data_IF_528118485108
#
_entry.id   IF_528118485108
#
_cell.length_a   1.000
_cell.length_b   1.000
_cell.length_c   1.000
_cell.angle_alpha   90.00
_cell.angle_beta   90.00
_cell.angle_gamma   90.00
#
_symmetry.space_group_name_H-M   'P 1'
#
loop_
_entity.id
_entity.type
_entity.pdbx_description
1 polymer ?
#
# COMPACT_ATOMS: atom_id res chain seq x y z
N UNK A 1 -25.26 -8.90 20.42
CA UNK A 1 -23.92 -8.56 19.98
C UNK A 1 -23.78 -7.49 19.29
N UNK A 2 -22.57 -6.68 18.75
CA UNK A 2 -22.80 -5.60 18.33
C UNK A 2 -21.71 -6.36 16.65
N UNK A 3 -21.98 -6.00 15.89
CA UNK A 3 -21.21 -5.95 14.76
C UNK A 3 -20.25 -6.19 14.33
N UNK A 4 -19.28 -5.77 15.62
CA UNK A 4 -17.58 -5.57 15.52
C UNK A 4 -17.27 -6.78 16.09
N UNK A 5 -18.23 -7.63 17.60
CA UNK A 5 -18.01 -8.43 18.48
C UNK A 5 -18.24 -9.68 17.29
N UNK A 6 -19.48 -10.02 16.96
CA UNK A 6 -19.32 -10.67 15.70
C UNK A 6 -18.39 -11.58 14.81
N UNK A 7 -17.88 -10.17 14.16
CA UNK A 7 -16.52 -10.10 13.13
C UNK A 7 -15.98 -10.73 13.74
N UNK A 8 -15.44 -10.66 15.00
CA UNK A 8 -14.05 -11.04 16.11
C UNK A 8 -14.63 -12.29 16.40
N UNK A 9 -15.68 -13.00 17.33
CA UNK A 9 -15.69 -14.70 17.34
C UNK A 9 -15.98 -15.16 15.93
N UNK A 10 -16.05 -14.34 14.28
CA UNK A 10 -15.60 -15.11 13.08
C UNK A 10 -14.55 -15.22 13.15
N UNK A 11 -13.49 -14.00 13.31
CA UNK A 11 -12.23 -14.73 13.29
C UNK A 11 -11.59 -15.44 13.56
N UNK A 12 -12.25 -15.96 14.91
CA UNK A 12 -11.09 -16.82 15.99
C UNK A 12 -12.14 -18.53 15.46
N UNK A 13 -13.34 -18.45 14.65
CA UNK A 13 -14.08 -20.03 14.98
C UNK A 13 -14.06 -19.88 13.48
N UNK A 14 -13.78 -19.15 12.53
CA UNK A 14 -13.58 -19.32 11.16
C UNK A 14 -12.63 -19.20 10.46
N UNK A 15 -11.76 -18.17 10.81
CA UNK A 15 -10.26 -18.09 10.16
C UNK A 15 -9.60 -18.43 10.91
N UNK A 16 -9.69 -18.60 12.59
CA UNK A 16 -8.37 -19.49 13.42
C UNK A 16 -7.53 -18.27 13.43
N UNK A 17 -7.44 -17.13 13.37
CA UNK A 17 -6.55 -16.20 13.53
C UNK A 17 -6.20 -16.36 15.11
N UNK A 18 -4.45 -15.68 15.04
CA UNK A 18 -4.05 -15.73 16.29
C UNK A 18 -4.37 -14.72 17.12
N UNK A 19 -4.10 -14.36 18.50
CA UNK A 19 -4.45 -13.62 18.90
C UNK A 19 -3.84 -12.23 19.20
N UNK A 20 -2.84 -12.19 18.69
CA UNK A 20 -1.76 -11.22 17.74
C UNK A 20 -2.38 -10.65 17.18
N UNK A 21 -2.81 -11.23 15.75
CA UNK A 21 -3.53 -10.75 14.39
C UNK A 21 -4.69 -10.28 14.68
N UNK A 22 -5.89 -11.28 16.01
CA UNK A 22 -7.12 -10.79 15.97
C UNK A 22 -6.99 -9.50 16.67
N UNK A 23 -5.90 -8.77 17.44
CA UNK A 23 -5.59 -7.44 18.39
C UNK A 23 -5.42 -6.51 16.95
N UNK A 24 -4.62 -6.95 16.30
CA UNK A 24 -4.16 -5.84 14.87
C UNK A 24 -5.89 -5.92 14.07
N UNK A 25 -6.78 -6.57 14.20
CA UNK A 25 -8.17 -6.39 13.14
C UNK A 25 -9.10 -5.58 14.26
N UNK A 26 -9.19 -5.85 15.63
CA UNK A 26 -9.64 -4.81 16.62
C UNK A 26 -9.30 -3.41 16.40
N UNK A 27 -7.60 -3.03 16.47
CA UNK A 27 -7.35 -1.72 16.47
C UNK A 27 -7.60 -1.16 14.89
N UNK A 28 -7.65 -1.61 13.86
CA UNK A 28 -7.81 -1.89 12.71
C UNK A 28 -9.15 -0.94 12.18
N UNK A 29 -9.93 -1.85 12.69
CA UNK A 29 -11.72 -1.83 12.79
C UNK A 29 -12.32 -0.76 13.55
N UNK A 30 -11.52 -0.61 15.06
CA UNK A 30 -11.67 0.66 15.85
C UNK A 30 -11.35 1.79 15.43
N UNK A 31 -10.04 2.07 14.89
CA UNK A 31 -9.82 3.23 13.62
C UNK A 31 -10.60 3.67 12.55
N UNK A 32 -10.86 3.22 11.78
CA UNK A 32 -11.74 2.97 10.83
C UNK A 32 -13.21 3.79 11.53
N UNK A 33 -13.82 2.83 12.36
CA UNK A 33 -15.01 2.83 12.85
C UNK A 33 -14.91 4.57 13.19
N UNK A 34 -13.97 4.93 13.92
CA UNK A 34 -13.77 6.52 14.84
C UNK A 34 -13.84 7.81 13.77
N UNK A 35 -13.26 7.09 12.66
CA UNK A 35 -13.34 8.28 11.20
C UNK A 35 -14.26 8.23 10.87
N UNK A 36 -14.98 7.06 10.86
CA UNK A 36 -16.52 6.35 9.61
C UNK A 36 -17.52 6.95 10.55
N UNK A 37 -17.64 7.14 11.64
CA UNK A 37 -18.37 7.97 12.49
C UNK A 37 -18.48 9.80 12.09
N UNK A 38 -17.40 10.00 12.32
CA UNK A 38 -17.17 11.70 12.24
C UNK A 38 -17.29 11.64 10.34
N UNK A 39 -17.05 10.93 9.50
CA UNK A 39 -17.56 11.48 8.12
C UNK A 39 -18.63 10.87 8.05
N UNK A 40 -19.88 10.65 8.04
CA UNK A 40 -21.01 10.20 8.15
C UNK A 40 -21.93 11.17 8.94
N UNK A 41 -21.13 11.78 9.95
CA UNK A 41 -21.95 11.87 10.96
C UNK A 41 -23.11 10.63 11.71
N UNK A 42 -22.84 9.41 11.77
CA UNK A 42 -23.67 8.53 12.55
C UNK A 42 -22.73 8.55 14.00
N UNK A 43 -23.53 7.36 14.91
CA UNK A 43 -23.85 7.88 16.14
C UNK A 43 -23.08 6.32 16.87
N UNK A 44 -23.38 4.91 15.79
CA UNK A 44 -22.78 3.55 15.90
C UNK A 44 -22.11 2.98 14.84
N UNK A 45 -21.78 1.82 14.93
CA UNK A 45 -21.16 0.81 14.21
C UNK A 45 -22.61 0.29 13.08
N UNK A 46 -23.41 0.38 13.65
CA UNK A 46 -24.55 -0.63 13.12
C UNK A 46 -25.54 0.42 12.38
N UNK A 47 -25.30 1.86 12.51
CA UNK A 47 -25.87 3.29 12.05
C UNK A 47 -24.91 3.34 10.47
N UNK A 48 -23.93 2.76 10.67
CA UNK A 48 -22.67 3.24 9.79
C UNK A 48 -22.79 2.10 8.92
N UNK A 49 -23.24 1.13 9.05
CA UNK A 49 -23.07 -0.10 8.30
C UNK A 49 -23.63 0.33 6.49
N UNK A 50 -25.24 1.01 6.28
CA UNK A 50 -25.29 1.04 5.13
C UNK A 50 -24.72 2.33 4.36
N UNK A 51 -23.77 2.98 4.99
CA UNK A 51 -22.67 3.65 4.48
C UNK A 51 -20.93 3.38 4.28
N UNK A 52 -21.42 1.86 4.65
CA UNK A 52 -19.97 1.29 4.37
C UNK A 52 -19.64 0.44 3.27
N UNK A 53 -19.02 1.25 2.08
CA UNK A 53 -19.20 1.13 0.86
C UNK A 53 -17.74 1.52 0.46
N UNK A 54 -16.96 1.33 -1.23
CA UNK A 54 -15.83 1.81 -1.68
C UNK A 54 -15.69 3.14 -1.37
N UNK A 55 -16.62 3.66 -1.82
CA UNK A 55 -16.23 5.36 -1.83
C UNK A 55 -15.49 6.02 -0.54
N UNK A 56 -16.65 5.36 1.03
CA UNK A 56 -16.02 5.84 2.13
C UNK A 56 -14.44 5.58 2.63
N UNK A 57 -14.23 3.83 2.08
CA UNK A 57 -13.32 3.37 2.11
C UNK A 57 -11.75 3.98 1.17
N UNK A 58 -12.03 4.97 0.18
CA UNK A 58 -11.04 5.35 -0.38
C UNK A 58 -11.08 6.63 0.21
N UNK A 59 -12.22 7.55 0.53
CA UNK A 59 -11.80 8.73 1.40
C UNK A 59 -10.78 8.67 2.77
N UNK A 60 -10.92 7.13 3.44
CA UNK A 60 -10.12 7.13 4.46
C UNK A 60 -9.19 6.97 4.05
N UNK A 61 -8.30 5.70 3.00
CA UNK A 61 -7.28 5.63 2.40
C UNK A 61 -6.50 7.28 2.18
N UNK A 62 -6.99 7.79 1.75
CA UNK A 62 -6.88 9.34 1.23
C UNK A 62 -6.25 10.15 2.68
N UNK A 63 -7.04 10.19 3.70
CA UNK A 63 -6.80 10.55 4.81
C UNK A 63 -5.65 10.47 5.44
N UNK A 64 -5.65 8.83 5.40
CA UNK A 64 -4.82 8.10 6.13
C UNK A 64 -2.98 9.05 5.33
N UNK A 65 -3.13 8.96 4.21
CA UNK A 65 -1.80 8.94 3.53
C UNK A 65 -1.84 10.68 3.59
N UNK A 66 -2.59 11.38 3.43
CA UNK A 66 -2.16 12.83 3.77
C UNK A 66 -2.20 13.08 5.58
N UNK A 67 -2.26 12.55 6.54
CA UNK A 67 -1.95 12.53 8.21
C UNK A 67 -0.53 11.59 7.69
N UNK A 68 0.38 10.85 6.70
CA UNK A 68 1.65 10.50 7.21
C UNK A 68 1.52 8.77 7.49
N UNK A 69 0.16 8.70 7.94
CA UNK A 69 0.67 7.00 7.93
C UNK A 69 1.38 6.17 7.16
N UNK A 70 1.96 5.26 7.70
CA UNK A 70 3.22 4.47 7.14
C UNK A 70 2.05 3.51 5.82
N UNK A 71 2.84 3.30 5.28
CA UNK A 71 2.16 2.51 3.61
C UNK A 71 1.72 1.28 4.15
N UNK A 72 2.72 0.27 4.91
CA UNK A 72 1.94 -0.92 5.68
C UNK A 72 1.06 -1.19 6.09
N UNK A 73 1.14 0.23 7.63
CA UNK A 73 -0.26 0.33 8.56
C UNK A 73 -1.13 0.74 7.25
N UNK A 74 -1.40 1.36 6.63
CA UNK A 74 -2.26 1.58 5.63
C UNK A 74 -2.65 0.38 4.69
N UNK A 75 -1.80 -0.06 4.34
CA UNK A 75 -2.30 -1.42 3.61
C UNK A 75 -3.15 -2.48 4.65
N UNK A 76 -2.25 -2.47 5.65
CA UNK A 76 -3.08 -3.78 6.79
C UNK A 76 -4.51 -3.14 7.06
N UNK A 77 -4.14 -2.36 7.30
CA UNK A 77 -5.99 -1.19 7.48
C UNK A 77 -7.15 -1.54 6.37
N UNK A 78 -6.33 -1.29 5.34
CA UNK A 78 -7.33 -2.03 4.51
C UNK A 78 -7.42 -2.91 4.06
N UNK A 79 -6.80 -3.70 4.47
CA UNK A 79 -7.06 -5.29 4.42
C UNK A 79 -7.65 -6.07 5.01
N UNK A 80 -7.91 -5.14 6.62
CA UNK A 80 -8.81 -5.83 7.45
C UNK A 80 -10.31 -4.92 7.10
N UNK A 81 -10.61 -3.66 6.11
CA UNK A 81 -11.48 -3.77 6.17
C UNK A 81 -12.44 -4.05 4.70
N UNK A 82 -11.35 -5.21 4.00
CA UNK A 82 -12.04 -5.65 2.99
C UNK A 82 -12.12 -7.29 3.54
N UNK A 83 -11.77 -7.85 4.74
CA UNK A 83 -12.42 -9.26 5.30
C UNK A 83 -13.52 -8.75 5.73
N UNK A 84 -13.59 -7.79 6.80
CA UNK A 84 -14.91 -6.81 7.37
C UNK A 84 -15.67 -6.88 6.63
N UNK A 85 -15.70 -6.15 5.31
CA UNK A 85 -16.49 -6.44 3.98
C UNK A 85 -17.15 -7.55 3.87
N UNK A 86 -16.47 -8.85 3.75
CA UNK A 86 -16.82 -9.89 2.91
C UNK A 86 -17.29 -10.71 4.27
N UNK A 87 -17.03 -10.76 5.38
CA UNK A 87 -17.84 -11.01 6.44
C UNK A 87 -19.17 -10.66 6.35
N UNK A 88 -19.56 -9.21 6.01
CA UNK A 88 -20.99 -8.86 5.67
C UNK A 88 -21.25 -9.03 4.64
N UNK A 89 -21.02 -10.09 3.73
CA UNK A 89 -21.44 -10.50 2.17
C UNK A 89 -21.39 -8.91 1.89
N UNK A 90 -20.73 -8.24 2.10
CA UNK A 90 -20.38 -7.00 1.11
C UNK A 90 -19.53 -7.21 0.23
N UNK A 91 -19.02 -6.72 -0.84
CA UNK A 91 -17.84 -6.27 -1.65
C UNK A 91 -17.52 -4.92 -1.87
N UNK A 92 -16.51 -4.41 -1.29
CA UNK A 92 -15.91 -3.12 -1.79
C UNK A 92 -15.10 -2.95 -3.05
N UNK A 93 -15.59 -4.07 -4.00
CA UNK A 93 -14.57 -3.83 -5.16
C UNK A 93 -13.66 -3.84 -4.92
N UNK A 94 -12.70 -3.08 -5.98
CA UNK A 94 -11.37 -2.50 -5.83
C UNK A 94 -10.77 -1.65 -5.48
N UNK A 95 -10.45 -1.89 -3.94
CA UNK A 95 -9.86 -0.92 -3.13
C UNK A 95 -8.68 -1.32 -3.26
N UNK A 96 -7.86 -0.64 -4.05
CA UNK A 96 -6.40 -1.16 -4.03
C UNK A 96 -5.44 -0.88 -2.57
N UNK A 97 -4.24 -1.55 -2.76
CA UNK A 97 -3.53 -1.08 -2.05
C UNK A 97 -2.82 0.17 -1.95
N UNK A 98 -1.82 0.97 -1.36
CA UNK A 98 -0.90 1.93 -1.58
C UNK A 98 0.36 1.41 -2.15
N UNK A 99 0.31 1.46 -3.11
CA UNK A 99 1.97 0.99 -3.75
C UNK A 99 3.18 2.04 -3.07
N UNK A 100 4.11 1.57 -2.58
CA UNK A 100 5.38 2.03 -1.83
C UNK A 100 5.59 2.88 -3.16
N UNK A 101 5.77 4.27 -3.14
CA UNK A 101 6.73 5.06 -3.97
C UNK A 101 8.54 3.69 -4.57
N UNK A 102 8.22 4.20 -5.75
CA UNK A 102 9.37 3.17 -6.21
C UNK A 102 10.73 3.82 -5.57
N UNK A 103 12.04 3.29 -4.99
CA UNK A 103 13.47 3.50 -4.47
C UNK A 103 13.61 4.22 -5.55
N UNK A 104 14.38 5.04 -5.66
CA UNK A 104 15.27 5.50 -6.77
C UNK A 104 16.44 4.51 -7.07
N UNK A 105 16.90 3.71 -6.87
CA UNK A 105 16.89 2.09 -7.36
C UNK A 105 16.12 1.50 -8.26
N UNK A 106 14.76 1.56 -8.25
CA UNK A 106 13.86 0.93 -9.07
C UNK A 106 13.57 1.74 -9.89
N UNK A 107 13.57 3.13 -10.01
CA UNK A 107 13.88 4.19 -10.67
C UNK A 107 14.48 3.96 -11.83
N UNK A 108 15.89 3.78 -11.47
CA UNK A 108 17.26 3.59 -12.14
C UNK A 108 17.35 2.11 -12.67
N UNK A 109 17.25 1.43 -12.50
CA UNK A 109 17.36 -0.10 -13.48
C UNK A 109 15.45 0.33 -13.77
N UNK A 110 14.54 0.39 -14.01
CA UNK A 110 13.40 1.16 -15.05
C UNK A 110 14.12 1.74 -15.94
N UNK A 111 15.00 2.82 -16.20
CA UNK A 111 15.04 3.67 -16.79
C UNK A 111 16.14 3.22 -17.73
N UNK A 112 17.38 2.10 -17.16
CA UNK A 112 17.98 1.47 -18.07
C UNK A 112 17.36 0.30 -18.89
N UNK A 113 16.38 -0.57 -17.98
CA UNK A 113 15.09 -1.29 -18.82
C UNK A 113 14.98 -0.90 -20.64
N UNK A 114 14.49 0.59 -20.31
CA UNK A 114 13.80 1.49 -21.25
C UNK A 114 14.38 1.77 -22.14
N UNK A 115 15.90 2.07 -21.91
CA UNK A 115 17.09 2.96 -22.49
C UNK A 115 17.26 1.57 -23.62
N UNK A 116 17.77 0.47 -22.78
CA UNK A 116 18.04 -1.31 -23.36
C UNK A 116 17.28 -0.97 -24.67
N UNK A 117 16.03 -1.33 -24.23
CA UNK A 117 14.77 -1.43 -25.18
C UNK A 117 15.18 -0.44 -26.12
N UNK A 118 15.35 0.97 -26.02
CA UNK A 118 15.67 1.65 -27.47
C UNK A 118 16.70 1.39 -28.11
N UNK A 119 17.77 0.89 -27.62
CA UNK A 119 19.14 1.01 -28.00
C UNK A 119 18.62 -0.65 -28.72
N UNK A 120 17.92 -1.44 -28.67
CA UNK A 120 17.30 -2.41 -29.28
C UNK A 120 16.41 -2.48 -30.80
N UNK A 121 15.57 -1.70 -30.69
CA UNK A 121 14.80 -0.78 -31.76
C UNK A 121 15.75 0.10 -32.62
N UNK A 122 16.66 0.36 -32.32
CA UNK A 122 17.76 1.08 -33.22
C UNK A 122 18.64 0.05 -33.81
N UNK A 123 19.00 -1.11 -33.55
CA UNK A 123 19.28 -1.74 -34.30
C UNK A 123 21.12 -2.29 -34.00
N UNK A 124 21.50 -1.48 -32.78
CA UNK A 124 21.93 -1.51 -32.16
C UNK A 124 23.04 -3.20 -31.84
N UNK A 125 24.15 -3.14 -32.17
CA UNK A 125 25.12 -4.84 -32.12
C UNK A 125 24.83 -5.07 -30.90
N UNK A 126 25.18 -6.67 -29.75
CA UNK A 126 24.85 -6.92 -28.80
C UNK A 126 26.25 -6.25 -28.16
N UNK A 127 27.37 -6.08 -28.75
CA UNK A 127 28.44 -5.80 -27.90
C UNK A 127 28.36 -4.02 -27.95
N UNK A 128 27.87 -3.14 -28.48
CA UNK A 128 27.61 -1.75 -28.72
C UNK A 128 26.57 -1.66 -27.65
N UNK A 129 25.75 -2.27 -27.17
CA UNK A 129 24.85 -2.78 -26.21
C UNK A 129 25.00 -2.76 -25.00
N UNK A 130 26.04 -3.80 -24.66
CA UNK A 130 26.37 -3.84 -23.51
C UNK A 130 27.42 -3.16 -23.16
N UNK A 131 28.58 -2.32 -24.09
CA UNK A 131 29.21 -1.18 -23.98
C UNK A 131 28.39 0.00 -23.27
N UNK A 132 27.19 0.61 -23.96
CA UNK A 132 26.37 1.33 -23.36
C UNK A 132 25.70 1.22 -22.27
N UNK A 133 25.40 0.58 -22.02
CA UNK A 133 24.47 0.18 -20.28
C UNK A 133 25.82 0.12 -19.46
N UNK A 134 26.83 -1.02 -19.74
CA UNK A 134 28.29 -0.90 -18.52
C UNK A 134 28.77 0.42 -18.59
N UNK A 135 29.14 1.27 -19.32
CA UNK A 135 29.11 2.84 -19.23
C UNK A 135 28.02 3.58 -18.37
N UNK A 136 27.00 3.21 -18.90
CA UNK A 136 25.73 4.30 -17.82
C UNK A 136 25.74 4.15 -16.75
N UNK A 137 25.90 2.60 -15.96
CA UNK A 137 25.91 2.13 -14.39
C UNK A 137 27.21 2.55 -14.09
N UNK A 138 28.49 2.57 -14.80
CA UNK A 138 29.80 2.97 -14.32
C UNK A 138 29.57 4.87 -13.64
N UNK A 139 28.93 5.90 -14.81
CA UNK A 139 28.34 6.71 -14.63
C UNK A 139 27.81 6.99 -13.03
N UNK A 140 26.50 6.01 -12.72
CA UNK A 140 25.54 6.47 -11.50
C UNK A 140 26.30 5.63 -10.58
N UNK A 141 27.17 4.54 -10.73
CA UNK A 141 28.00 4.72 -9.35
C UNK A 141 28.91 5.49 -9.41
N UNK A 142 29.77 6.37 -10.10
CA UNK A 142 30.36 7.38 -9.66
C UNK A 142 29.95 8.72 -9.31
N UNK A 143 28.68 8.62 -9.40
CA UNK A 143 27.46 9.91 -9.24
C UNK A 143 27.37 9.46 -8.13
N UNK A 144 26.59 8.30 -7.34
CA UNK A 144 26.58 7.90 -5.52
C UNK A 144 27.74 8.06 -4.70
N UNK A 145 28.53 7.55 -5.43
CA UNK A 145 30.17 8.23 -4.73
C UNK A 145 30.38 9.20 -4.46
N UNK A 146 30.25 10.34 -4.85
CA UNK A 146 30.46 11.41 -5.69
C UNK A 146 29.13 12.04 -4.21
N UNK A 147 28.44 11.73 -4.26
CA UNK A 147 27.80 12.11 -2.86
C UNK A 147 27.68 11.79 -1.86
N UNK A 148 28.44 10.70 -1.55
CA UNK A 148 28.20 10.07 0.00
C UNK A 148 29.55 11.61 0.66
N UNK A 149 31.06 11.07 -0.47
CA UNK A 149 32.17 11.96 0.25
C UNK A 149 31.66 13.53 0.07
N UNK A 150 30.80 13.88 -0.42
CA UNK A 150 30.39 15.71 0.18
C UNK A 150 29.31 15.25 1.31
N UNK A 151 29.10 14.57 2.00
CA UNK A 151 28.38 14.61 3.08
C UNK A 151 29.62 14.52 4.78
N UNK A 152 30.31 13.75 4.50
CA UNK A 152 31.39 13.87 5.68
C UNK A 152 32.63 15.17 5.61
N UNK A 153 32.34 16.09 4.91
CA UNK A 153 32.87 17.63 5.16
C UNK A 153 31.94 18.74 5.45
#
# INVERSE_FOLDING_TARGET
MSTTAQFEQYLLTKKHVSCKTLRNYRCDINHFVNFALIQTSTRSVEDLLPHFNSQLVKIYRHSQAEGGTPTNTINRRLSTLRNFARFLGNSLGVVENIRKAATEQQKLEKMLDEFKKHLEEQGVSKSTLKNYLSDVNQFFVYIERAQESGREA
#
